data_IF_175906582840
#
_entry.id   IF_175906582840
#
_cell.length_a   1.000
_cell.length_b   1.000
_cell.length_c   1.000
_cell.angle_alpha   90.00
_cell.angle_beta   90.00
_cell.angle_gamma   90.00
#
_symmetry.space_group_name_H-M   'P 1'
#
loop_
_entity.id
_entity.type
_entity.pdbx_description
1 polymer ?
#
# COMPACT_ATOMS: atom_id res chain seq x y z
N UNK A 1 3.76 -9.06 1.67
CA UNK A 1 4.21 -7.99 1.00
C UNK A 1 3.42 -6.78 1.57
N UNK A 2 4.54 -5.70 2.24
CA UNK A 2 4.13 -4.25 2.51
C UNK A 2 4.42 -3.38 2.22
N UNK A 3 3.94 -2.84 0.94
CA UNK A 3 4.33 -1.77 0.12
C UNK A 3 4.01 -0.53 1.16
N UNK A 4 4.62 0.83 0.80
CA UNK A 4 4.84 2.06 1.60
C UNK A 4 4.39 3.45 0.81
N UNK A 5 3.28 3.62 1.10
CA UNK A 5 2.71 4.47 0.36
C UNK A 5 3.43 6.23 1.32
N UNK A 6 4.35 6.74 0.37
CA UNK A 6 5.02 8.11 0.95
C UNK A 6 4.10 9.28 1.21
N UNK A 7 4.02 10.23 1.96
CA UNK A 7 3.94 11.53 1.99
C UNK A 7 2.26 11.39 1.91
N UNK A 8 2.11 10.90 2.65
CA UNK A 8 0.39 10.63 3.02
C UNK A 8 -0.65 10.77 3.02
N UNK A 9 0.30 12.36 4.08
CA UNK A 9 -0.60 13.34 4.94
C UNK A 9 -0.74 14.96 3.90
N UNK A 10 -0.16 14.59 2.54
CA UNK A 10 -0.37 15.63 1.84
C UNK A 10 -1.28 15.02 0.39
N UNK A 11 -1.82 13.79 0.70
CA UNK A 11 -2.52 13.09 -0.40
C UNK A 11 -4.08 13.32 -0.36
N UNK A 12 -4.73 13.44 -1.12
CA UNK A 12 -6.09 13.68 -1.02
C UNK A 12 -6.58 11.95 -1.38
N UNK A 13 -7.78 11.95 -0.42
CA UNK A 13 -8.54 10.37 -0.50
C UNK A 13 -8.43 9.97 -1.86
N UNK A 14 -8.77 10.72 -2.62
CA UNK A 14 -8.85 10.04 -4.32
C UNK A 14 -7.35 9.49 -4.91
N UNK A 15 -6.54 10.60 -4.46
CA UNK A 15 -4.98 9.88 -4.54
C UNK A 15 -4.18 8.68 -3.99
N UNK A 16 -4.78 8.72 -2.69
CA UNK A 16 -4.07 7.60 -1.73
C UNK A 16 -4.76 6.20 -2.19
N UNK A 17 -6.45 6.13 -2.64
CA UNK A 17 -7.35 4.86 -2.89
C UNK A 17 -6.35 4.32 -4.43
N UNK A 18 -6.24 5.47 -4.97
CA UNK A 18 -5.62 4.98 -6.37
C UNK A 18 -3.74 4.45 -6.59
N UNK A 19 -3.07 5.06 -5.63
CA UNK A 19 -2.15 4.64 -5.11
C UNK A 19 -1.86 2.96 -4.37
N UNK A 20 -3.20 3.04 -3.62
CA UNK A 20 -3.51 1.58 -3.26
C UNK A 20 -3.82 0.63 -4.17
N UNK A 21 -4.72 1.15 -5.18
CA UNK A 21 -5.01 -0.10 -6.46
C UNK A 21 -3.62 -0.36 -7.07
N UNK A 22 -2.63 0.84 -7.45
CA UNK A 22 -1.69 0.51 -8.16
C UNK A 22 -1.00 -0.68 -7.39
N UNK A 23 -0.92 -0.17 -6.34
CA UNK A 23 -0.02 -1.58 -5.32
C UNK A 23 -0.50 -2.54 -5.41
N UNK A 24 -1.82 -2.73 -5.30
CA UNK A 24 -2.16 -3.95 -5.24
C UNK A 24 -2.48 -4.43 -6.68
N UNK A 25 -2.66 -3.80 -7.72
CA UNK A 25 -2.80 -4.24 -8.94
C UNK A 25 -0.91 -4.94 -9.19
N UNK A 26 0.20 -4.03 -8.73
CA UNK A 26 1.25 -4.56 -9.02
C UNK A 26 1.89 -5.89 -8.08
N UNK A 27 1.53 -5.70 -7.00
CA UNK A 27 1.53 -6.92 -6.27
C UNK A 27 1.24 -7.92 -6.78
N UNK A 28 -0.22 -8.31 -7.19
CA UNK A 28 -0.27 -9.68 -7.60
C UNK A 28 0.22 -10.06 -9.01
N UNK A 29 0.79 -8.97 -9.59
CA UNK A 29 1.89 -9.49 -10.80
C UNK A 29 3.15 -10.09 -10.69
N UNK A 30 3.67 -9.60 -9.18
CA UNK A 30 4.48 -9.77 -8.74
C UNK A 30 5.82 -8.52 -8.98
N UNK A 31 5.80 -7.26 -9.36
CA UNK A 31 6.07 -6.32 -9.68
C UNK A 31 6.42 -4.93 -8.81
N UNK A 32 6.32 -5.25 -7.42
CA UNK A 32 7.07 -5.07 -6.05
C UNK A 32 8.32 -4.91 -6.14
N UNK A 33 9.28 -3.75 -5.92
CA UNK A 33 10.24 -3.98 -5.26
C UNK A 33 10.82 -4.08 -4.20
N UNK A 34 11.73 -4.06 -3.58
CA UNK A 34 12.40 -3.91 -2.88
C UNK A 34 12.13 -2.68 -1.51
N UNK A 35 12.73 -1.45 -2.77
CA UNK A 35 12.35 -0.34 -2.57
C UNK A 35 11.10 0.36 -1.73
N UNK A 36 10.50 -0.01 -2.41
CA UNK A 36 8.79 0.28 -2.32
C UNK A 36 8.18 -0.12 -0.59
N UNK A 37 8.94 -1.76 -0.17
CA UNK A 37 8.29 -1.96 0.99
C UNK A 37 9.49 -1.47 2.24
N UNK A 38 10.18 -0.45 1.97
CA UNK A 38 11.32 0.09 3.30
C UNK A 38 10.99 1.73 3.63
N UNK A 39 11.24 2.21 4.97
CA UNK A 39 11.11 3.11 5.02
C UNK A 39 9.38 3.99 5.72
N UNK A 40 8.62 2.63 5.73
CA UNK A 40 7.68 2.97 6.30
C UNK A 40 7.19 3.54 7.92
N UNK A 41 6.57 4.52 7.98
CA UNK A 41 6.78 5.28 10.01
C UNK A 41 5.50 4.58 10.47
N UNK A 42 4.72 3.77 10.13
CA UNK A 42 3.00 3.19 10.41
C UNK A 42 2.80 2.13 9.50
N UNK A 43 2.26 1.32 9.91
CA UNK A 43 1.66 0.01 9.14
C UNK A 43 0.17 -0.06 9.45
N UNK A 44 -1.12 -0.21 8.41
CA UNK A 44 -2.45 -0.53 8.55
C UNK A 44 -2.48 -2.12 8.02
N UNK A 45 -3.31 -2.93 9.02
CA UNK A 45 -3.38 -4.16 8.63
C UNK A 45 -4.99 -4.60 8.50
N UNK A 46 -5.14 -5.00 7.27
CA UNK A 46 -6.77 -5.27 7.65
C UNK A 46 -6.96 -6.60 8.06
N UNK A 47 -7.32 -7.26 8.94
CA UNK A 47 -7.64 -8.92 8.84
C UNK A 47 -9.18 -9.04 8.65
N UNK A 48 -10.34 -8.44 8.59
CA UNK A 48 -11.21 -8.50 8.02
C UNK A 48 -11.58 -9.20 6.83
N UNK A 49 -10.22 -9.20 5.72
CA UNK A 49 -10.61 -10.14 4.71
C UNK A 49 -10.61 -11.62 4.85
N UNK A 50 -10.32 -11.97 5.73
CA UNK A 50 -10.18 -14.30 5.98
C UNK A 50 -11.35 -14.39 6.71
N UNK A 51 -12.33 -13.55 6.66
CA UNK A 51 -13.25 -13.84 8.25
C UNK A 51 -12.85 -13.50 9.56
N UNK A 52 -13.82 -12.74 10.33
CA UNK A 52 -13.64 -12.26 11.78
C UNK A 52 -14.39 -13.46 12.46
#
# INVERSE_FOLDING_TARGET
MVPVIKDAGMMTLAATEQAITDFGARARDGKITPDEMAGGTFTISNGGVYGS
#
